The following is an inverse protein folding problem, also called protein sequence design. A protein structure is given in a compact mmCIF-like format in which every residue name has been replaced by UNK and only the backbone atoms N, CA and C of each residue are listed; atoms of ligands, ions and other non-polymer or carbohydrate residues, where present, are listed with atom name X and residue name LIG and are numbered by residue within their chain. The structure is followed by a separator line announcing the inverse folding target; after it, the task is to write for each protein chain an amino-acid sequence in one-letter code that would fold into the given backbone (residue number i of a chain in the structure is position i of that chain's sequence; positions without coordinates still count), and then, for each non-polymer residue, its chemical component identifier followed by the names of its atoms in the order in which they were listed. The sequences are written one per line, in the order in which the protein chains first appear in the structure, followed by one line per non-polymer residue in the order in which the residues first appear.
data_IF_749814466973
#
_entry.id   IF_749814466973
#
_cell.length_a   1.000
_cell.length_b   1.000
_cell.length_c   1.000
_cell.angle_alpha   90.00
_cell.angle_beta   90.00
_cell.angle_gamma   90.00
#
_symmetry.space_group_name_H-M   'P 1'
#
loop_
_entity.id
_entity.type
_entity.pdbx_description
1 polymer ?
#
# COMPACT_ATOMS: atom_id res chain seq x y z
N UNK A 1 16.86 16.96 21.73
CA UNK A 1 16.60 16.10 21.43
C UNK A 1 14.91 15.87 21.48
N UNK A 2 14.06 15.61 20.24
CA UNK A 2 12.83 15.52 20.17
C UNK A 2 12.23 14.29 20.97
N UNK A 3 11.42 14.26 21.86
CA UNK A 3 10.84 12.99 22.65
C UNK A 3 9.93 12.47 21.55
N UNK A 4 10.16 11.49 21.62
CA UNK A 4 9.28 10.44 20.91
C UNK A 4 8.11 10.13 21.27
N UNK A 5 7.22 11.06 22.07
CA UNK A 5 5.55 11.17 22.66
C UNK A 5 4.49 9.86 22.56
N UNK A 6 5.10 9.50 21.10
CA UNK A 6 3.45 8.65 21.10
C UNK A 6 4.02 7.44 20.14
N UNK A 7 4.66 6.53 20.58
CA UNK A 7 4.66 5.23 19.86
C UNK A 7 3.22 4.01 20.14
N UNK A 8 2.93 3.75 19.41
CA UNK A 8 1.37 3.01 19.41
C UNK A 8 1.60 1.18 19.04
N UNK A 9 1.66 0.42 19.96
CA UNK A 9 2.07 -0.83 19.89
C UNK A 9 0.56 -1.53 19.16
N UNK A 10 0.72 -2.62 18.24
CA UNK A 10 -0.46 -3.27 17.90
C UNK A 10 -0.05 -4.74 17.79
N UNK A 11 -0.59 -4.61 18.80
CA UNK A 11 -0.62 -6.04 19.56
C UNK A 11 -1.96 -7.52 19.83
N UNK A 12 -3.61 -6.42 19.67
CA UNK A 12 -4.28 -6.83 20.48
C UNK A 12 -5.08 -6.16 19.31
N UNK A 13 -6.43 -6.69 19.12
CA UNK A 13 -7.62 -6.26 18.58
C UNK A 13 -7.99 -4.91 18.90
N UNK A 14 -7.83 -4.36 20.41
CA UNK A 14 -8.14 -3.33 20.38
C UNK A 14 -7.31 -2.29 20.57
N UNK A 15 -5.95 -2.79 20.07
CA UNK A 15 -5.13 -2.02 20.28
C UNK A 15 -5.15 -0.89 18.20
N UNK A 16 -6.04 -1.71 17.12
CA UNK A 16 -6.18 -1.26 16.09
C UNK A 16 -7.40 -0.08 16.62
N UNK A 17 -8.19 0.03 17.37
CA UNK A 17 -9.15 1.19 17.78
C UNK A 17 -8.33 2.25 18.13
N UNK A 18 -6.85 2.75 18.71
CA UNK A 18 -6.15 3.35 18.90
C UNK A 18 -5.79 4.23 17.97
N UNK A 19 -5.36 3.53 16.72
CA UNK A 19 -5.15 4.02 15.23
C UNK A 19 -6.23 5.06 15.17
N UNK A 20 -7.41 5.29 15.02
CA UNK A 20 -8.35 5.91 14.93
C UNK A 20 -7.92 7.36 16.25
N UNK A 21 -7.88 6.94 17.24
CA UNK A 21 -8.07 8.01 18.26
C UNK A 21 -6.78 8.69 17.75
N UNK A 22 -5.51 8.03 17.81
CA UNK A 22 -4.50 9.15 17.05
C UNK A 22 -4.68 10.47 16.19
N UNK A 23 -5.33 9.66 15.40
CA UNK A 23 -5.96 10.76 13.98
C UNK A 23 -6.43 12.18 14.64
N UNK A 24 -7.09 11.81 15.44
CA UNK A 24 -7.89 13.00 15.64
C UNK A 24 -7.09 14.22 16.56
N UNK A 25 -5.92 13.79 17.36
CA UNK A 25 -5.42 14.98 18.11
C UNK A 25 -3.91 15.11 18.33
N UNK A 26 -3.41 14.35 17.10
CA UNK A 26 -1.99 14.65 17.39
C UNK A 26 -1.55 15.72 16.27
N UNK A 27 -0.61 16.74 16.74
CA UNK A 27 0.70 16.94 15.97
C UNK A 27 1.77 16.54 16.44
N UNK A 28 3.10 16.44 15.45
CA UNK A 28 4.76 16.10 15.82
C UNK A 28 4.78 14.82 14.99
N UNK A 29 5.27 13.81 15.77
CA UNK A 29 6.21 12.34 15.02
C UNK A 29 4.92 11.08 16.10
N UNK A 30 4.60 10.31 14.96
CA UNK A 30 3.99 9.24 15.01
C UNK A 30 4.62 8.03 15.05
N UNK A 31 5.21 7.04 15.80
CA UNK A 31 5.31 5.92 15.38
C UNK A 31 4.63 4.54 16.06
N UNK A 32 4.44 3.96 15.04
CA UNK A 32 3.59 2.77 15.17
C UNK A 32 4.36 0.97 14.92
N UNK A 33 4.10 0.35 15.83
CA UNK A 33 5.37 -0.64 16.01
C UNK A 33 4.12 -2.05 16.12
N UNK A 34 4.73 -2.79 15.52
CA UNK A 34 4.17 -4.58 15.19
C UNK A 34 5.35 -5.11 15.91
N UNK A 35 4.29 -5.79 17.39
CA UNK A 35 5.33 -6.69 18.12
C UNK A 35 5.82 -7.72 17.70
N UNK A 36 6.37 -7.83 18.49
CA UNK A 36 7.15 -9.95 18.07
C UNK A 36 5.79 -10.93 18.39
N UNK A 37 5.15 -10.20 19.62
CA UNK A 37 4.28 -11.31 20.35
C UNK A 37 2.85 -10.83 19.80
N UNK A 38 2.41 -10.70 18.50
CA UNK A 38 1.32 -10.47 17.89
C UNK A 38 0.00 -11.51 18.04
N UNK A 39 -1.47 -10.89 18.27
CA UNK A 39 -2.74 -11.98 18.80
C UNK A 39 -3.58 -11.30 16.94
N UNK A 40 -2.74 -10.64 16.39
CA UNK A 40 -3.37 -9.63 14.75
C UNK A 40 -2.44 -10.48 13.52
N UNK A 41 -3.29 -10.54 12.85
CA UNK A 41 -2.55 -10.61 11.60
C UNK A 41 -2.58 -9.55 10.90
N UNK A 42 -0.95 -9.97 10.02
CA UNK A 42 -0.26 -8.53 9.55
C UNK A 42 -1.22 -8.04 8.13
N UNK A 43 -2.14 -8.86 7.54
CA UNK A 43 -2.58 -8.35 6.78
C UNK A 43 -4.18 -7.86 7.17
N UNK A 44 -4.55 -7.96 8.17
CA UNK A 44 -5.89 -7.06 9.06
C UNK A 44 -5.21 -5.72 9.46
N UNK A 45 -4.04 -5.72 10.13
CA UNK A 45 -3.31 -4.57 10.61
C UNK A 45 -2.94 -4.02 9.30
N UNK A 46 -1.98 -4.18 8.57
CA UNK A 46 -1.72 -3.44 7.51
C UNK A 46 -2.85 -2.94 6.30
N UNK A 47 -4.44 -2.84 6.42
CA UNK A 47 -5.10 -2.73 5.74
C UNK A 47 -5.32 -1.44 6.66
N UNK A 48 -5.38 -1.41 7.80
CA UNK A 48 -5.80 -0.05 8.76
C UNK A 48 -4.76 0.44 9.07
N UNK A 49 -3.18 0.16 8.62
CA UNK A 49 -2.34 0.86 8.30
C UNK A 49 -2.45 1.99 7.31
N UNK A 50 -2.66 1.21 6.13
CA UNK A 50 -2.75 2.05 4.48
C UNK A 50 -3.68 3.69 5.09
N UNK A 51 -4.59 3.59 5.32
CA UNK A 51 -5.77 4.44 5.55
C UNK A 51 -4.74 5.41 6.97
N UNK A 52 -4.47 4.69 7.77
CA UNK A 52 -3.82 5.74 8.59
C UNK A 52 -2.64 6.32 8.63
N UNK A 53 -1.73 6.31 7.48
CA UNK A 53 -0.41 6.42 7.28
C UNK A 53 -1.17 7.87 6.64
N UNK A 54 -2.28 7.71 5.17
CA UNK A 54 -2.40 8.43 4.07
C UNK A 54 -3.28 9.36 5.36
N UNK A 55 -3.80 8.98 6.08
CA UNK A 55 -4.46 10.54 6.86
C UNK A 55 -3.34 11.58 8.08
N UNK A 56 -2.53 10.90 8.03
CA UNK A 56 -1.15 11.19 8.88
C UNK A 56 -0.75 12.44 7.72
N UNK A 57 -0.64 11.81 6.34
CA UNK A 57 -0.11 12.60 5.28
C UNK A 57 -0.79 13.67 4.79
N UNK A 58 -2.12 13.79 4.81
CA UNK A 58 -2.92 14.30 4.64
C UNK A 58 -3.05 15.90 5.98
N UNK A 59 -2.82 15.18 6.95
CA UNK A 59 -2.72 16.76 8.48
C UNK A 59 -1.33 16.84 8.13
N UNK A 60 -0.36 16.59 7.41
CA UNK A 60 1.48 16.45 7.57
C UNK A 60 1.72 16.49 8.84
N UNK A 61 1.53 15.00 8.97
CA UNK A 61 2.08 14.49 10.77
C UNK A 61 3.24 13.32 10.20
N UNK A 62 4.42 13.79 10.82
CA UNK A 62 5.49 12.83 10.35
C UNK A 62 4.86 11.33 11.25
N UNK A 63 5.09 10.54 10.14
CA UNK A 63 4.78 9.03 10.89
C UNK A 63 6.16 8.12 10.60
N UNK A 64 6.21 7.04 11.46
CA UNK A 64 6.80 5.91 10.91
C UNK A 64 6.17 4.41 11.68
N UNK A 65 6.27 3.72 10.85
CA UNK A 65 5.68 2.14 10.72
C UNK A 65 7.18 0.97 11.22
N UNK A 66 7.29 0.43 12.11
CA UNK A 66 8.16 -0.60 12.62
C UNK A 66 7.82 -1.99 12.62
N UNK A 67 8.77 -2.90 12.03
CA UNK A 67 8.25 -4.73 11.95
C UNK A 67 7.35 -4.74 11.19
N UNK A 68 6.98 -4.18 10.04
CA UNK A 68 6.32 -4.68 9.08
C UNK A 68 6.68 -5.36 8.09
N UNK A 69 7.01 -6.02 7.40
CA UNK A 69 7.45 -6.28 6.14
C UNK A 69 7.06 -5.27 4.95
N UNK A 70 7.59 -4.98 3.92
CA UNK A 70 7.07 -4.16 2.51
C UNK A 70 5.97 -4.87 2.25
N UNK A 71 5.80 -6.25 1.93
CA UNK A 71 5.10 -7.00 1.27
C UNK A 71 3.81 -6.97 1.72
N UNK A 72 3.51 -5.86 3.08
CA UNK A 72 2.20 -5.76 3.47
C UNK A 72 1.61 -4.39 3.18
N UNK A 73 2.87 -3.70 3.26
CA UNK A 73 2.75 -2.07 2.62
C UNK A 73 3.36 -1.59 1.61
N UNK A 74 2.85 -2.43 0.76
CA UNK A 74 3.23 -2.00 -0.61
C UNK A 74 3.31 -0.73 -1.07
N UNK A 75 3.99 0.19 -1.84
CA UNK A 75 3.78 1.69 -1.93
C UNK A 75 4.50 2.56 -0.67
N UNK A 76 4.00 2.15 0.64
CA UNK A 76 4.46 3.06 2.20
C UNK A 76 6.16 2.78 2.19
N UNK A 77 6.77 2.35 1.40
CA UNK A 77 8.41 1.86 1.73
C UNK A 77 9.00 2.90 2.43
N UNK A 78 8.77 4.52 2.47
CA UNK A 78 9.67 5.43 2.56
C UNK A 78 9.23 5.53 4.34
N UNK A 79 7.84 4.57 5.04
CA UNK A 79 7.50 4.93 6.22
C UNK A 79 7.70 4.17 7.13
N UNK A 80 8.53 2.51 6.32
CA UNK A 80 8.91 1.78 6.80
C UNK A 80 10.27 1.92 7.83
N UNK A 81 10.34 1.82 8.91
CA UNK A 81 11.75 1.53 9.56
C UNK A 81 11.72 0.43 9.36
N UNK A 82 12.89 -0.15 9.04
CA UNK A 82 13.13 -1.71 8.83
C UNK A 82 14.24 -1.89 10.40
N UNK A 83 13.71 -3.34 11.14
CA UNK A 83 14.86 -3.36 12.10
C UNK A 83 15.71 -4.70 12.21
N UNK A 84 16.68 -4.51 11.53
CA UNK A 84 17.57 -5.74 11.38
C UNK A 84 17.53 -6.98 12.76
N UNK A 85 17.16 -7.84 12.91
CA UNK A 85 17.01 -8.98 13.93
C UNK A 85 17.36 -10.08 13.64
N UNK A 86 17.95 -11.32 14.57
CA UNK A 86 18.38 -12.63 14.23
C UNK A 86 16.63 -13.47 14.59
N UNK A 87 15.76 -12.72 15.26
CA UNK A 87 14.60 -13.41 15.33
C UNK A 87 13.43 -13.33 14.56
N UNK A 88 13.98 -12.50 13.04
CA UNK A 88 13.22 -12.35 11.77
C UNK A 88 13.87 -13.35 10.78
N UNK A 89 12.75 -13.85 10.08
CA UNK A 89 13.13 -14.61 8.91
C UNK A 89 12.39 -14.37 7.77
N UNK A 90 13.00 -14.22 6.96
CA UNK A 90 12.01 -14.73 5.27
C UNK A 90 12.06 -16.44 4.79
N UNK A 91 10.63 -16.56 4.91
CA UNK A 91 10.33 -17.66 3.95
C UNK A 91 10.43 -18.16 2.83
N UNK A 92 10.29 -19.20 2.48
CA UNK A 92 10.48 -19.62 0.56
C UNK A 92 9.69 -18.81 0.27
N UNK A 93 8.81 -18.16 0.21
CA UNK A 93 7.75 -17.18 -0.46
C UNK A 93 8.21 -16.04 -0.58
N UNK A 94 9.63 -15.64 -0.23
CA UNK A 94 10.31 -14.24 0.22
C UNK A 94 11.01 -14.65 -1.52
N UNK A 95 11.73 -15.82 -1.69
CA UNK A 95 12.75 -15.64 -2.76
C UNK A 95 12.57 -14.81 -3.79
N UNK A 96 11.36 -14.70 -4.39
CA UNK A 96 11.28 -13.99 -5.67
C UNK A 96 11.10 -12.42 -5.24
N UNK A 97 11.26 -11.99 -3.60
CA UNK A 97 10.96 -10.49 -3.91
C UNK A 97 11.51 -9.68 -4.06
N UNK A 98 11.34 -8.60 -4.64
CA UNK A 98 12.55 -7.28 -5.43
C UNK A 98 13.00 -6.55 -4.03
N UNK A 99 12.77 -6.94 -2.62
CA UNK A 99 12.87 -6.14 -1.78
C UNK A 99 13.44 -7.13 -0.61
N UNK A 100 14.19 -8.59 -1.15
CA UNK A 100 14.75 -9.69 -0.44
C UNK A 100 15.83 -9.19 0.38
N UNK A 101 16.66 -8.53 -0.66
CA UNK A 101 17.97 -8.01 0.03
C UNK A 101 17.77 -7.16 0.99
N UNK A 102 17.15 -5.81 1.10
CA UNK A 102 16.49 -4.71 2.12
C UNK A 102 15.62 -5.03 2.98
N UNK A 103 14.35 -6.17 2.98
CA UNK A 103 13.10 -6.42 3.61
C UNK A 103 14.24 -7.21 5.02
N UNK A 104 13.37 -6.40 6.37
CA UNK A 104 14.64 -7.62 7.79
C UNK A 104 13.88 -9.27 7.45
N UNK A 105 12.67 -9.16 7.39
CA UNK A 105 11.50 -10.44 7.18
C UNK A 105 10.51 -10.08 8.51
N UNK A 106 10.09 -11.16 9.01
CA UNK A 106 8.78 -11.66 10.06
C UNK A 106 9.43 -12.08 10.96
N UNK A 107 8.77 -12.06 11.88
CA UNK A 107 8.76 -12.46 13.27
C UNK A 107 8.66 -13.96 13.34
N UNK A 108 9.15 -14.73 13.96
CA UNK A 108 9.59 -16.40 13.59
C UNK A 108 8.10 -16.38 14.65
N UNK A 109 8.32 -15.75 15.48
CA UNK A 109 6.64 -16.15 16.58
C UNK A 109 5.64 -16.01 15.70
N UNK A 110 5.24 -14.72 14.74
CA UNK A 110 4.36 -14.70 14.25
C UNK A 110 4.04 -15.64 13.18
N UNK A 111 4.98 -16.66 12.40
CA UNK A 111 5.23 -17.17 11.34
C UNK A 111 4.39 -18.66 11.93
N UNK A 112 5.42 -18.94 13.53
CA UNK A 112 5.02 -20.30 13.92
C UNK A 112 3.61 -20.14 14.54
N UNK A 113 2.88 -18.99 14.33
CA UNK A 113 1.68 -18.83 15.13
C UNK A 113 0.82 -18.86 13.82
N UNK A 114 0.90 -18.01 12.37
CA UNK A 114 0.32 -18.03 11.19
C UNK A 114 0.68 -18.96 10.28
N UNK A 115 1.48 -18.99 10.28
CA UNK A 115 2.24 -19.75 8.85
C UNK A 115 2.65 -18.10 7.74
N UNK A 116 2.86 -18.68 7.07
CA UNK A 116 3.55 -18.09 5.66
C UNK A 116 2.86 -17.86 4.71
N UNK A 117 1.13 -18.23 4.71
CA UNK A 117 0.29 -18.00 3.62
C UNK A 117 -0.12 -16.57 3.45
N UNK A 118 0.24 -15.50 4.40
CA UNK A 118 -0.37 -14.06 3.94
C UNK A 118 0.78 -13.24 3.24
N UNK A 119 2.22 -14.42 3.24
CA UNK A 119 3.62 -13.24 2.73
C UNK A 119 3.17 -13.70 1.19
N UNK A 120 3.42 -12.52 -0.02
CA UNK A 120 2.92 -12.00 -1.17
C UNK A 120 4.53 -11.39 -1.16
N UNK A 121 5.87 -12.19 -2.11
CA UNK A 121 6.34 -11.50 -2.72
C UNK A 121 6.23 -10.40 -3.43
N UNK A 122 7.28 -9.38 -3.70
CA UNK A 122 6.92 -8.05 -4.44
C UNK A 122 7.89 -8.62 -5.57
N UNK A 123 7.57 -9.17 -6.88
CA UNK A 123 8.14 -9.60 -7.65
C UNK A 123 8.61 -8.38 -9.18
N UNK A 124 8.08 -7.45 -8.50
CA UNK A 124 8.06 -6.49 -10.02
C UNK A 124 7.68 -6.51 -11.34
N UNK A 125 7.05 -7.24 -11.37
CA UNK A 125 6.09 -7.94 -12.83
C UNK A 125 5.24 -6.53 -12.87
N UNK A 126 4.51 -6.69 -12.30
CA UNK A 126 3.95 -4.38 -11.80
C UNK A 126 3.93 -4.68 -10.42
N UNK A 127 4.91 -3.80 -9.82
CA UNK A 127 4.21 -3.06 -8.79
C UNK A 127 3.50 -1.63 -8.93
N UNK A 128 2.08 -1.93 -8.75
CA UNK A 128 1.12 -1.06 -8.82
C UNK A 128 0.76 -0.52 -7.66
N UNK A 129 1.08 0.86 -7.61
CA UNK A 129 0.49 1.92 -6.08
C UNK A 129 -1.10 1.63 -5.86
N UNK A 130 -1.81 2.08 -5.08
CA UNK A 130 -3.58 1.74 -5.14
C UNK A 130 -4.17 2.69 -6.54
N UNK A 131 -3.45 4.15 -6.61
CA UNK A 131 -3.89 4.69 -8.09
C UNK A 131 -3.86 3.81 -9.29
N UNK A 132 -2.81 3.41 -9.45
CA UNK A 132 -2.15 2.28 -10.76
C UNK A 132 -3.61 1.51 -10.44
N UNK A 133 -3.68 0.67 -9.32
CA UNK A 133 -4.56 -0.63 -8.93
C UNK A 133 -5.53 0.01 -9.48
N UNK A 134 -6.23 1.10 -8.98
CA UNK A 134 -7.54 1.48 -8.85
C UNK A 134 -7.77 1.94 -10.89
N UNK A 135 -7.08 2.23 -11.33
CA UNK A 135 -7.11 2.89 -12.76
C UNK A 135 -7.04 1.36 -13.48
N UNK A 136 -5.94 0.67 -13.12
CA UNK A 136 -6.60 -0.95 -13.61
C UNK A 136 -7.64 -1.62 -13.62
N UNK A 137 -8.19 -1.82 -12.22
CA UNK A 137 -9.75 -2.73 -12.30
C UNK A 137 -10.73 -1.24 -13.06
N UNK A 138 -10.49 -0.58 -12.87
CA UNK A 138 -11.54 0.97 -13.93
C UNK A 138 -11.59 -0.06 -15.19
N UNK A 139 -9.81 0.37 -15.77
CA UNK A 139 -9.79 -0.30 -17.19
C UNK A 139 -9.94 -1.62 -17.44
N UNK A 140 -9.98 -2.65 -16.52
CA UNK A 140 -10.40 -4.32 -16.46
C UNK A 140 -11.93 -4.21 -16.76
N UNK A 141 -12.84 -3.01 -16.45
CA UNK A 141 -13.97 -3.27 -16.11
C UNK A 141 -14.89 -2.69 -17.21
N UNK A 142 -13.74 -1.58 -18.01
CA UNK A 142 -15.08 -0.87 -19.29
C UNK A 142 -13.64 -1.15 -20.64
N UNK A 143 -12.90 -2.15 -20.38
CA UNK A 143 -11.85 -1.77 -21.75
C UNK A 143 -11.08 -0.26 -22.20
N UNK A 144 -11.61 0.02 -21.50
CA UNK A 144 -11.47 1.65 -22.02
C UNK A 144 -12.08 2.92 -21.13
N UNK A 145 -11.28 3.83 -20.93
CA UNK A 145 -11.49 4.98 -20.05
C UNK A 145 -10.82 6.52 -20.26
N UNK A 146 -11.84 7.25 -20.62
CA UNK A 146 -11.08 8.68 -20.39
C UNK A 146 -10.72 9.27 -19.18
N UNK A 147 -9.94 10.09 -18.62
CA UNK A 147 -9.73 10.74 -17.70
C UNK A 147 -10.36 11.59 -17.00
N UNK A 148 -11.73 11.74 -17.52
CA UNK A 148 -12.73 12.32 -16.77
C UNK A 148 -13.95 11.08 -16.17
N UNK A 149 -13.47 10.27 -16.73
CA UNK A 149 -14.27 8.79 -16.43
C UNK A 149 -13.48 8.30 -15.32
N UNK A 150 -12.51 8.16 -15.47
CA UNK A 150 -11.27 7.53 -14.34
C UNK A 150 -12.00 8.44 -13.04
N UNK A 151 -11.86 10.05 -13.40
CA UNK A 151 -11.99 10.79 -12.06
C UNK A 151 -13.16 10.69 -11.41
N UNK A 152 -14.43 10.49 -12.29
CA UNK A 152 -15.95 10.03 -12.11
C UNK A 152 -15.83 8.75 -11.05
N UNK A 153 -15.52 7.98 -11.75
CA UNK A 153 -15.65 6.55 -11.40
C UNK A 153 -14.95 6.39 -10.08
N UNK A 154 -13.64 6.48 -9.94
CA UNK A 154 -12.61 6.86 -8.24
C UNK A 154 -13.83 6.78 -7.40
N UNK A 155 -15.02 7.74 -7.07
CA UNK A 155 -15.51 8.14 -6.17
C UNK A 155 -16.64 7.04 -6.26
N UNK A 156 -16.51 6.44 -7.11
CA UNK A 156 -17.98 5.34 -7.08
C UNK A 156 -18.09 4.20 -5.78
N UNK A 157 -18.96 3.70 -5.18
CA UNK A 157 -19.11 2.78 -4.27
C UNK A 157 -18.55 1.58 -4.56
N UNK A 158 -17.85 0.95 -6.00
CA UNK A 158 -17.00 0.05 -6.18
C UNK A 158 -15.81 0.27 -6.01
N UNK A 159 -15.43 1.50 -6.29
CA UNK A 159 -13.55 2.01 -6.44
C UNK A 159 -12.94 2.81 -5.46
N UNK A 160 -13.52 3.53 -4.55
CA UNK A 160 -13.66 4.34 -3.62
C UNK A 160 -12.53 3.42 -2.53
N UNK A 161 -12.51 2.35 -2.66
CA UNK A 161 -12.10 2.04 -1.26
C UNK A 161 -10.36 1.36 -1.71
N UNK A 162 -10.42 1.67 -3.40
CA UNK A 162 -9.56 1.32 -4.04
C UNK A 162 -8.20 2.38 -4.50
N UNK A 163 -9.08 3.34 -4.60
CA UNK A 163 -8.68 5.01 -5.15
C UNK A 163 -8.06 5.69 -3.83
N UNK A 164 -6.17 5.35 -3.64
CA UNK A 164 -5.69 6.32 -2.49
C UNK A 164 -6.23 8.02 -3.13
N UNK A 165 -6.03 8.58 -3.74
CA UNK A 165 -5.12 10.25 -3.88
C UNK A 165 -5.65 10.37 -5.79
N UNK A 166 -5.79 10.16 -5.77
CA UNK A 166 -6.38 10.52 -7.66
C UNK A 166 -7.62 11.88 -7.61
N UNK A 167 -6.52 12.99 -6.68
CA UNK A 167 -7.47 13.62 -6.30
C UNK A 167 -8.45 14.65 -7.93
N UNK A 168 -7.18 15.33 -8.96
CA UNK A 168 -7.08 15.84 -10.29
C UNK A 168 -6.67 14.83 -11.22
N UNK A 169 -6.88 15.75 -12.62
CA UNK A 169 -6.64 15.29 -13.47
C UNK A 169 -5.22 15.13 -14.06
N UNK A 170 -4.08 15.86 -12.95
CA UNK A 170 -2.86 15.58 -12.81
C UNK A 170 -2.23 14.27 -12.44
N UNK A 171 -2.89 13.83 -11.26
CA UNK A 171 -3.11 12.62 -10.59
C UNK A 171 -3.23 11.51 -11.64
N UNK A 172 -3.92 11.50 -12.69
CA UNK A 172 -4.83 10.39 -13.67
C UNK A 172 -3.55 10.30 -14.79
N UNK A 173 -2.82 11.18 -14.63
CA UNK A 173 -1.78 11.79 -15.71
C UNK A 173 -0.59 11.05 -15.63
N UNK A 174 -0.28 11.36 -14.45
CA UNK A 174 1.01 10.46 -13.84
C UNK A 174 0.77 9.07 -13.71
N UNK A 175 -0.05 8.74 -13.02
CA UNK A 175 -0.57 7.16 -12.80
C UNK A 175 -0.71 6.52 -14.06
N UNK A 176 -1.33 7.32 -14.82
CA UNK A 176 -1.49 6.67 -16.46
C UNK A 176 0.24 6.69 -16.73
N UNK A 177 1.21 7.46 -16.87
CA UNK A 177 2.34 7.59 -17.39
C UNK A 177 3.41 6.55 -16.53
N UNK A 178 2.90 6.54 -15.27
CA UNK A 178 3.46 5.35 -14.72
C UNK A 178 3.61 4.13 -15.34
N UNK A 179 2.05 3.62 -15.49
CA UNK A 179 1.26 2.27 -15.94
C UNK A 179 1.96 2.03 -17.56
N UNK A 180 2.03 3.02 -18.54
CA UNK A 180 2.27 3.55 -19.41
C UNK A 180 4.32 2.56 -19.21
N UNK A 181 4.86 3.44 -18.07
CA UNK A 181 6.34 2.93 -18.43
C UNK A 181 6.45 1.60 -18.14
N UNK A 182 5.59 1.07 -17.39
CA UNK A 182 5.47 -0.41 -17.01
C UNK A 182 4.67 -1.34 -18.09
N UNK A 183 4.25 -0.31 -19.49
CA UNK A 183 3.76 -1.55 -20.47
C UNK A 183 2.37 -2.21 -19.99
N UNK A 184 1.72 -1.48 -19.38
CA UNK A 184 0.60 -2.00 -18.85
C UNK A 184 -0.86 -0.88 -19.50
N UNK A 185 -0.93 -0.28 -20.16
CA UNK A 185 -1.52 0.59 -20.17
C UNK A 185 -1.18 1.38 -21.43
N UNK A 186 -2.04 1.90 -22.23
CA UNK A 186 -1.72 2.96 -23.55
C UNK A 186 -2.63 4.17 -23.17
N UNK A 187 -2.51 4.93 -24.03
CA UNK A 187 -3.20 6.46 -24.10
C UNK A 187 -3.04 6.73 -25.53
N UNK A 188 -4.45 6.97 -25.51
CA UNK A 188 -4.89 8.35 -27.43
C UNK A 188 -5.35 9.63 -26.78
N UNK A 189 -5.02 10.03 -27.59
CA UNK A 189 -5.95 11.69 -27.34
C UNK A 189 -7.38 11.61 -28.39
N UNK A 190 -8.39 12.01 -27.89
CA UNK A 190 -9.70 12.09 -28.46
C UNK A 190 -10.02 14.00 -28.57
N UNK A 191 -11.15 13.33 -28.93
CA UNK A 191 -11.94 15.00 -28.77
C UNK A 191 -12.59 15.20 -27.38
N UNK A 192 -12.32 14.22 -26.79
CA UNK A 192 -12.93 14.03 -25.31
C UNK A 192 -11.87 13.95 -24.33
N UNK A 193 -10.73 13.98 -24.87
CA UNK A 193 -9.31 14.10 -24.12
C UNK A 193 -8.49 12.98 -24.43
N UNK A 194 -8.01 12.50 -23.09
CA UNK A 194 -6.74 11.34 -23.12
C UNK A 194 -7.84 10.39 -22.46
N UNK A 195 -7.60 8.98 -23.61
CA UNK A 195 -8.80 8.21 -23.66
C UNK A 195 -7.78 6.69 -23.25
N UNK A 196 -7.45 6.06 -22.06
CA UNK A 196 -6.59 4.81 -21.43
C UNK A 196 -7.16 3.85 -21.97
N UNK A 197 -6.21 2.87 -22.32
CA UNK A 197 -6.72 1.36 -22.36
C UNK A 197 -5.84 0.50 -22.02
N UNK A 198 -6.00 -0.64 -21.55
CA UNK A 198 -4.94 -1.57 -21.24
C UNK A 198 -4.13 -2.67 -22.61
N UNK A 199 -3.08 -2.78 -22.28
CA UNK A 199 -2.44 -3.23 -23.33
C UNK A 199 -2.50 -5.06 -23.44
N UNK A 200 -3.34 -5.66 -24.27
CA UNK A 200 -4.06 -7.01 -24.71
C UNK A 200 -3.15 -8.22 -24.37
N UNK A 201 -1.95 -7.71 -24.57
CA UNK A 201 -0.86 -8.80 -24.13
C UNK A 201 -0.57 -9.26 -22.94
N UNK A 202 -1.68 -9.14 -21.87
CA UNK A 202 -0.86 -9.07 -20.53
C UNK A 202 -1.87 -9.33 -19.23
N UNK A 203 -3.01 -9.67 -19.71
CA UNK A 203 -4.13 -9.71 -18.43
C UNK A 203 -4.29 -10.85 -18.41
N UNK A 204 -3.57 -12.25 -18.81
CA UNK A 204 -3.57 -13.91 -18.12
C UNK A 204 -3.08 -13.89 -16.37
N UNK A 205 -2.49 -12.60 -15.64
CA UNK A 205 -1.80 -12.87 -14.42
C UNK A 205 -1.54 -11.32 -13.67
N UNK A 206 -2.33 -11.05 -12.97
CA UNK A 206 -2.54 -9.77 -12.02
C UNK A 206 -3.07 -10.62 -10.66
#
# INVERSE_FOLDING_TARGET
MISVQNAVILGKKKDLKKLADLIKNKSGKVKIVFPKESELKLSAVAERLRDTIDEFIFQNVSISVENIPYCFLVGYKRYIAELKSKEKIKTERCKDCKHYGDCSGIWKAYIARYGDREIFPITGKHLVTDNERCMLEILLKLGQATTKQILELKNSPEFRDICAHCVGSDDVMLTGKNLMAKGLVKREFTKEGFLWKLVEKRIESF
#
